data_IF_695552471762
#
_entry.id   IF_695552471762
#
_cell.length_a   1.000
_cell.length_b   1.000
_cell.length_c   1.000
_cell.angle_alpha   90.00
_cell.angle_beta   90.00
_cell.angle_gamma   90.00
#
_symmetry.space_group_name_H-M   'P 1'
#
loop_
_entity.id
_entity.type
_entity.pdbx_description
1 polymer ?
#
# COMPACT_ATOMS: atom_id res chain seq x y z
N UNK A 1 -7.92 -2.61 14.12
CA UNK A 1 -8.57 -3.51 14.83
C UNK A 1 -8.74 -4.61 13.72
N UNK A 2 -8.94 -4.54 12.75
CA UNK A 2 -9.14 -5.62 10.89
C UNK A 2 -7.59 -6.38 11.12
N UNK A 3 -6.48 -5.94 11.50
CA UNK A 3 -5.49 -6.31 11.55
C UNK A 3 -5.64 -7.33 12.87
N UNK A 4 -5.82 -6.92 14.22
CA UNK A 4 -6.30 -7.59 15.03
C UNK A 4 -6.86 -8.49 15.04
N UNK A 5 -7.89 -8.73 14.73
CA UNK A 5 -8.93 -9.41 14.27
C UNK A 5 -8.47 -10.71 13.09
N UNK A 6 -7.36 -10.22 12.30
CA UNK A 6 -6.98 -10.92 11.89
C UNK A 6 -5.51 -12.13 12.17
N UNK A 7 -5.50 -11.70 13.52
CA UNK A 7 -4.11 -11.92 13.86
C UNK A 7 -2.87 -11.39 13.77
N UNK A 8 -3.13 -10.49 13.12
CA UNK A 8 -1.68 -9.61 13.05
C UNK A 8 -1.21 -8.71 13.98
N UNK A 9 -0.67 -8.63 15.03
CA UNK A 9 -0.34 -8.06 16.05
C UNK A 9 0.58 -6.90 15.86
N UNK A 10 0.64 -5.94 15.90
CA UNK A 10 1.20 -4.61 15.88
C UNK A 10 3.34 -4.81 16.26
N UNK A 11 3.65 -5.25 15.14
CA UNK A 11 5.30 -5.10 15.41
C UNK A 11 5.94 -3.68 16.23
N UNK A 12 6.49 -3.40 17.50
CA UNK A 12 6.95 -2.73 18.14
C UNK A 12 8.27 -2.29 18.16
N UNK A 13 9.27 -3.84 17.24
CA UNK A 13 10.77 -3.03 17.27
C UNK A 13 11.04 -4.31 16.19
N UNK A 14 11.77 -4.37 15.75
CA UNK A 14 12.95 -4.82 14.84
C UNK A 14 13.10 -6.44 14.78
N UNK A 15 12.61 -7.16 16.11
CA UNK A 15 12.88 -8.28 16.84
C UNK A 15 11.49 -8.94 15.97
N UNK A 16 10.27 -8.25 16.42
CA UNK A 16 9.33 -8.82 15.99
C UNK A 16 8.50 -8.60 14.71
N UNK A 17 9.13 -7.62 13.26
CA UNK A 17 9.73 -7.66 12.37
C UNK A 17 10.18 -8.73 11.77
N UNK A 18 11.29 -9.07 12.16
CA UNK A 18 12.35 -10.44 12.18
C UNK A 18 11.18 -11.76 12.03
N UNK A 19 10.57 -11.61 13.42
CA UNK A 19 9.68 -12.85 13.42
C UNK A 19 8.42 -13.23 12.68
N UNK A 20 7.67 -11.80 12.64
CA UNK A 20 6.97 -12.26 11.36
C UNK A 20 7.62 -12.64 10.10
N UNK A 21 8.38 -11.79 9.55
CA UNK A 21 9.32 -12.35 8.00
C UNK A 21 9.84 -13.37 8.38
N UNK A 22 10.36 -14.28 9.31
CA UNK A 22 10.84 -15.72 9.04
C UNK A 22 9.93 -16.45 9.33
N UNK A 23 8.37 -16.04 9.65
CA UNK A 23 7.10 -17.01 9.38
C UNK A 23 6.51 -16.97 7.42
N UNK A 24 7.30 -16.07 6.96
CA UNK A 24 6.77 -15.78 5.85
C UNK A 24 5.56 -15.09 6.02
N UNK A 25 5.36 -13.70 6.92
CA UNK A 25 3.97 -13.24 7.41
C UNK A 25 4.06 -11.73 6.98
N UNK A 26 3.05 -10.95 7.19
CA UNK A 26 3.61 -9.18 7.02
C UNK A 26 3.53 -8.90 8.50
N UNK A 27 4.37 -7.74 8.24
CA UNK A 27 4.55 -6.85 9.51
C UNK A 27 3.73 -6.13 9.73
N UNK A 28 3.09 -5.83 10.74
CA UNK A 28 2.37 -4.08 10.98
C UNK A 28 2.80 -3.40 12.25
N UNK A 29 3.47 -2.42 11.03
CA UNK A 29 4.45 -1.40 11.89
C UNK A 29 3.12 0.00 12.25
N UNK A 30 3.15 0.11 13.10
CA UNK A 30 2.58 1.45 13.44
C UNK A 30 3.28 3.07 13.48
N UNK A 31 3.05 3.85 12.91
CA UNK A 31 3.73 5.01 12.47
C UNK A 31 4.35 5.39 13.62
N UNK A 32 3.74 5.43 14.81
CA UNK A 32 4.79 5.93 16.47
C UNK A 32 5.72 5.12 16.45
N UNK A 33 5.91 3.44 15.78
CA UNK A 33 6.84 3.00 16.12
C UNK A 33 8.20 3.54 15.27
N UNK A 34 7.84 3.80 13.66
CA UNK A 34 8.57 4.33 12.71
C UNK A 34 9.10 5.67 13.04
N UNK A 35 7.98 6.80 13.22
CA UNK A 35 8.40 8.14 13.39
C UNK A 35 7.06 8.82 14.32
N UNK A 36 7.69 8.83 15.63
CA UNK A 36 7.24 9.52 16.73
C UNK A 36 6.47 10.84 16.42
N UNK A 37 7.30 11.52 16.30
CA UNK A 37 6.66 13.12 15.49
C UNK A 37 5.45 13.07 14.66
N UNK A 38 5.98 12.16 13.73
CA UNK A 38 4.19 12.60 12.70
C UNK A 38 3.22 11.35 13.21
N UNK A 39 3.45 10.38 14.30
CA UNK A 39 1.94 10.39 14.75
C UNK A 39 1.50 11.41 15.45
N UNK A 40 2.35 12.43 16.32
CA UNK A 40 1.81 13.50 16.72
C UNK A 40 0.74 14.40 15.90
N UNK A 41 1.41 14.89 14.80
CA UNK A 41 1.03 15.27 13.88
C UNK A 41 -0.58 14.75 13.16
N UNK A 42 0.12 13.59 13.14
CA UNK A 42 -1.40 12.42 12.30
C UNK A 42 -2.40 12.77 13.48
N UNK A 43 -2.35 12.67 14.73
CA UNK A 43 -3.24 12.57 15.75
C UNK A 43 -3.88 14.25 16.02
N UNK A 44 -3.51 14.98 15.53
CA UNK A 44 -4.05 16.28 15.54
C UNK A 44 -5.41 16.66 14.70
N UNK A 45 -5.47 15.17 13.68
CA UNK A 45 -6.80 14.53 12.88
C UNK A 45 -8.15 15.14 14.04
N UNK A 46 -7.92 14.13 15.23
CA UNK A 46 -8.82 14.38 16.56
C UNK A 46 -9.49 15.81 17.20
N UNK A 47 -8.52 16.34 16.66
CA UNK A 47 -9.18 18.01 17.21
C UNK A 47 -9.12 18.93 16.26
N UNK A 48 -8.67 18.72 14.82
CA UNK A 48 -8.82 19.59 13.84
C UNK A 48 -10.50 18.54 12.83
N UNK A 49 -10.95 17.65 12.83
CA UNK A 49 -11.94 17.07 12.04
C UNK A 49 -11.21 16.50 10.89
N UNK A 50 -10.48 17.01 10.53
CA UNK A 50 -9.70 16.95 9.20
C UNK A 50 -8.32 15.98 9.15
N UNK A 51 -8.24 15.98 7.77
CA UNK A 51 -6.97 14.85 7.77
C UNK A 51 -5.40 16.14 7.18
N UNK A 52 -5.03 16.20 8.09
CA UNK A 52 -3.53 17.41 8.07
C UNK A 52 -2.40 16.40 6.92
N UNK A 53 -1.48 17.17 6.32
CA UNK A 53 0.06 17.00 5.62
C UNK A 53 0.74 15.91 6.35
N UNK A 54 0.74 15.81 7.82
CA UNK A 54 1.49 14.16 8.44
C UNK A 54 0.77 13.00 7.49
N UNK A 55 -0.64 12.90 7.44
CA UNK A 55 -1.08 12.02 6.92
C UNK A 55 -0.60 11.53 5.04
N UNK A 56 -0.22 12.30 4.20
CA UNK A 56 0.16 12.31 3.42
C UNK A 56 2.03 12.00 3.64
N UNK A 57 2.69 12.51 4.42
CA UNK A 57 4.14 12.36 4.92
C UNK A 57 4.33 10.57 5.23
N UNK A 58 3.05 10.63 6.10
CA UNK A 58 3.28 9.07 6.25
C UNK A 58 2.84 7.62 5.38
N UNK A 59 2.23 8.04 4.37
CA UNK A 59 2.29 7.19 2.83
C UNK A 59 3.66 7.24 2.16
N UNK A 60 4.76 8.20 2.41
CA UNK A 60 6.36 7.79 1.84
C UNK A 60 6.99 7.56 2.85
N UNK A 61 6.64 7.21 3.96
CA UNK A 61 7.50 6.76 5.12
C UNK A 61 8.14 4.96 4.28
N UNK A 62 9.26 5.52 4.49
CA UNK A 62 10.20 3.88 3.97
C UNK A 62 10.69 3.19 5.30
N UNK A 63 9.89 2.01 6.09
CA UNK A 63 10.10 0.91 6.99
C UNK A 63 11.85 0.40 6.50
N UNK A 64 12.09 0.70 5.01
CA UNK A 64 12.86 -0.78 4.99
C UNK A 64 14.34 -0.27 4.59
N UNK A 65 14.95 -0.36 5.00
CA UNK A 65 16.74 0.82 5.07
C UNK A 65 17.77 -0.58 4.45
N UNK A 66 18.61 -0.03 3.25
CA UNK A 66 19.35 -0.49 2.73
C UNK A 66 19.22 -1.74 2.13
N UNK A 67 17.81 -1.96 1.49
CA UNK A 67 17.26 -2.61 0.33
C UNK A 67 16.16 -2.39 -0.50
N UNK A 68 15.84 -2.76 -1.61
CA UNK A 68 14.85 -1.99 -2.55
C UNK A 68 13.45 -2.66 -1.95
N UNK A 69 12.41 -1.62 -2.06
CA UNK A 69 11.23 -1.90 -1.44
C UNK A 69 10.67 -0.86 -2.35
N UNK A 70 9.46 -1.38 -3.00
CA UNK A 70 8.00 -1.32 -3.66
C UNK A 70 7.19 -0.25 -2.79
N UNK A 71 7.19 0.93 -2.76
CA UNK A 71 6.17 1.89 -2.26
C UNK A 71 4.64 1.77 -2.52
N UNK A 72 3.80 1.23 -1.58
CA UNK A 72 2.26 1.44 -2.23
C UNK A 72 1.74 2.65 -1.95
N UNK A 73 1.31 3.73 -2.91
CA UNK A 73 0.60 4.70 -2.60
C UNK A 73 -0.41 4.97 -3.24
N UNK A 74 -0.88 6.08 -2.66
CA UNK A 74 -2.32 5.95 -3.17
C UNK A 74 -2.58 7.52 -2.87
N UNK A 75 -3.88 8.55 -3.29
CA UNK A 75 -4.56 9.66 -3.40
C UNK A 75 -5.64 9.66 -3.36
N UNK A 76 -6.26 10.67 -2.88
CA UNK A 76 -8.28 10.65 -3.19
C UNK A 76 -8.25 11.87 -3.88
N UNK A 77 -7.18 13.13 -4.22
CA UNK A 77 -7.69 14.03 -5.09
C UNK A 77 -6.13 14.10 -6.11
N UNK A 78 -6.53 14.71 -7.48
CA UNK A 78 -5.57 14.75 -8.15
C UNK A 78 -4.40 15.38 -8.10
N UNK A 79 -4.56 16.88 -7.13
CA UNK A 79 -3.16 17.14 -6.47
C UNK A 79 -2.18 16.86 -6.11
N UNK A 80 -2.54 15.86 -5.07
CA UNK A 80 -2.26 14.82 -4.15
C UNK A 80 -1.08 13.91 -5.22
N UNK A 81 -1.88 13.33 -6.31
CA UNK A 81 -1.27 12.19 -7.32
C UNK A 81 0.08 12.73 -7.90
N UNK A 82 -0.33 14.67 -8.28
CA UNK A 82 0.42 14.92 -8.91
C UNK A 82 2.31 15.02 -7.78
N UNK A 83 1.83 15.58 -6.89
CA UNK A 83 2.75 15.80 -5.81
C UNK A 83 3.51 14.21 -5.58
N UNK A 84 3.07 13.28 -5.44
CA UNK A 84 3.23 11.79 -5.19
C UNK A 84 4.34 11.30 -6.23
N UNK A 85 3.69 12.14 -7.56
CA UNK A 85 4.53 11.49 -8.65
C UNK A 85 5.43 12.10 -8.90
N UNK A 86 5.74 13.61 -8.62
CA UNK A 86 6.79 14.51 -9.09
C UNK A 86 7.85 13.91 -8.00
N UNK A 87 7.58 13.64 -6.31
CA UNK A 87 8.18 13.53 -5.54
C UNK A 87 9.06 11.90 -5.98
N UNK A 88 8.02 11.05 -6.40
CA UNK A 88 8.67 9.42 -7.02
C UNK A 88 9.62 9.57 -8.32
N UNK A 89 9.54 10.77 -8.82
CA UNK A 89 10.49 11.10 -10.02
C UNK A 89 11.95 11.66 -8.98
N UNK A 90 11.55 12.46 -8.17
CA UNK A 90 12.98 13.36 -7.61
C UNK A 90 13.87 12.65 -6.72
N UNK A 91 13.19 11.68 -6.18
CA UNK A 91 13.63 11.12 -5.20
C UNK A 91 14.01 9.57 -5.77
N UNK A 92 14.25 9.17 -7.26
CA UNK A 92 14.34 7.86 -7.69
C UNK A 92 14.00 6.63 -6.99
N UNK A 93 12.35 7.48 -6.26
CA UNK A 93 11.74 6.09 -5.87
C UNK A 93 11.08 5.18 -6.76
N UNK A 94 11.02 3.48 -6.19
CA UNK A 94 10.64 2.40 -6.38
C UNK A 94 8.80 2.70 -5.88
N UNK A 95 8.19 3.24 -6.98
CA UNK A 95 6.54 3.50 -6.03
C UNK A 95 5.50 2.89 -7.26
N UNK A 96 4.36 2.40 -6.61
CA UNK A 96 3.58 2.28 -7.18
C UNK A 96 2.25 3.31 -6.78
N UNK A 97 1.25 4.06 -7.78
CA UNK A 97 0.48 5.01 -7.10
C UNK A 97 -0.63 4.91 -7.97
N UNK A 98 -2.12 4.85 -6.98
CA UNK A 98 -3.09 4.39 -7.50
C UNK A 98 -4.27 6.05 -6.71
N UNK A 99 -5.49 6.53 -7.31
CA UNK A 99 -6.44 7.01 -6.67
C UNK A 99 -7.25 5.93 -5.99
N UNK A 100 -7.48 6.59 -5.00
CA UNK A 100 -7.83 5.42 -3.70
C UNK A 100 -9.62 6.35 -3.53
N UNK A 101 -10.55 5.89 -2.86
CA UNK A 101 -11.89 5.92 -2.39
C UNK A 101 -11.29 6.86 -0.58
N UNK A 102 -10.84 5.88 0.14
CA UNK A 102 -10.68 6.10 1.60
C UNK A 102 -9.08 6.88 1.98
N UNK A 103 -8.21 6.59 0.93
CA UNK A 103 -6.89 6.67 0.99
C UNK A 103 -5.65 5.48 1.49
N UNK A 104 -6.15 4.35 1.06
CA UNK A 104 -5.98 3.03 1.37
C UNK A 104 -5.30 2.82 -0.23
N UNK A 105 -3.94 2.44 -0.07
CA UNK A 105 -3.55 1.74 -1.18
C UNK A 105 -3.80 0.72 -1.93
N UNK A 106 -5.32 0.32 -1.82
CA UNK A 106 -5.95 -0.37 -2.50
C UNK A 106 -7.03 0.10 -3.35
N UNK A 107 -7.42 -0.81 -4.60
CA UNK A 107 -7.75 -0.54 -5.73
C UNK A 107 -9.15 -0.69 -5.33
N UNK A 108 -9.97 0.12 -6.12
CA UNK A 108 -12.05 0.14 -5.95
C UNK A 108 -11.94 -1.65 -6.40
N UNK A 109 -13.03 -2.28 -5.53
CA UNK A 109 -13.11 -3.54 -6.11
C UNK A 109 -14.19 -3.39 -7.22
N UNK A 110 -15.09 -2.29 -7.53
CA UNK A 110 -16.30 -1.83 -7.92
C UNK A 110 -15.49 -1.89 -9.71
N UNK A 111 -14.57 -0.83 -10.14
CA UNK A 111 -13.75 -0.56 -10.93
C UNK A 111 -12.24 -0.47 -10.64
N UNK A 112 -11.86 -0.83 -12.18
CA UNK A 112 -10.49 -0.84 -11.96
C UNK A 112 -9.81 0.94 -12.55
N UNK A 113 -8.92 1.11 -10.99
CA UNK A 113 -8.48 2.28 -11.33
C UNK A 113 -7.34 2.30 -11.94
N UNK A 114 -6.93 3.44 -12.85
CA UNK A 114 -5.20 3.80 -13.02
C UNK A 114 -4.48 3.30 -12.10
N UNK A 115 -3.45 2.89 -12.25
CA UNK A 115 -2.18 2.68 -11.49
C UNK A 115 -0.75 2.75 -12.46
N UNK A 116 0.19 3.71 -11.49
CA UNK A 116 1.03 4.31 -12.22
C UNK A 116 2.30 3.55 -11.53
N UNK A 117 3.34 3.24 -12.58
CA UNK A 117 4.45 2.03 -11.17
C UNK A 117 5.98 3.30 -11.81
N UNK A 118 6.74 3.56 -10.90
CA UNK A 118 8.40 3.70 -11.22
C UNK A 118 9.36 3.23 -10.58
N UNK A 119 10.42 2.70 -11.08
CA UNK A 119 10.88 1.98 -10.39
C UNK A 119 12.64 3.13 -10.87
N UNK A 120 13.12 3.07 -9.87
CA UNK A 120 14.12 4.38 -9.64
C UNK A 120 13.90 5.84 -10.18
N UNK A 121 12.74 5.87 -9.40
CA UNK A 121 11.87 7.32 -10.20
C UNK A 121 11.95 7.48 -11.64
N UNK A 122 11.43 6.22 -12.67
CA UNK A 122 11.65 5.81 -14.20
C UNK A 122 10.04 5.09 -14.27
N UNK A 123 9.11 5.92 -14.63
CA UNK A 123 8.05 5.35 -15.28
C UNK A 123 7.82 4.34 -15.67
N UNK A 124 7.02 3.07 -15.46
CA UNK A 124 7.18 2.10 -16.36
C UNK A 124 5.68 1.62 -16.68
N UNK A 125 5.57 2.00 -18.14
CA UNK A 125 4.58 1.62 -19.19
C UNK A 125 4.25 0.13 -19.01
N UNK A 126 4.95 -0.45 -18.98
CA UNK A 126 4.93 -2.32 -18.86
C UNK A 126 4.63 -2.46 -17.53
N UNK A 127 4.77 -2.29 -16.50
CA UNK A 127 3.98 -2.33 -15.04
C UNK A 127 3.17 -1.47 -14.41
N UNK A 128 2.68 -0.28 -15.15
CA UNK A 128 1.03 0.09 -15.21
C UNK A 128 0.02 0.27 -15.58
N UNK A 129 -1.59 0.67 -15.45
CA UNK A 129 -2.44 -0.17 -16.14
C UNK A 129 -3.20 1.34 -15.79
N UNK A 130 -4.43 1.64 -16.85
CA UNK A 130 -5.09 3.05 -17.61
C UNK A 130 -6.51 2.07 -16.89
N UNK A 131 -6.72 3.19 -16.23
CA UNK A 131 -8.42 3.16 -15.43
C UNK A 131 -9.24 2.45 -16.90
N UNK A 132 -10.27 1.96 -16.44
CA UNK A 132 -11.58 1.67 -16.93
C UNK A 132 -12.61 2.23 -16.87
N UNK A 133 -13.50 3.02 -18.51
CA UNK A 133 -14.40 3.35 -17.50
C UNK A 133 -15.47 3.14 -16.79
N UNK A 134 -15.99 3.40 -15.93
CA UNK A 134 -17.15 3.09 -15.72
C UNK A 134 -17.10 1.88 -14.61
N UNK A 135 -18.03 1.46 -13.64
CA UNK A 135 -17.87 0.11 -12.97
C UNK A 135 -17.76 -1.29 -13.86
N UNK A 136 -17.56 -2.24 -13.40
CA UNK A 136 -17.40 -3.28 -13.38
C UNK A 136 -18.65 -4.19 -14.18
N UNK A 137 -18.75 -4.83 -15.09
CA UNK A 137 -20.39 -5.23 -15.67
C UNK A 137 -20.89 -6.36 -14.46
N UNK A 138 -19.97 -7.14 -13.86
CA UNK A 138 -20.47 -7.42 -12.52
C UNK A 138 -19.54 -7.02 -11.59
N UNK A 139 -20.54 -6.42 -10.22
CA UNK A 139 -19.99 -5.97 -9.39
C UNK A 139 -19.27 -7.05 -8.18
N UNK A 140 -18.31 -7.11 -7.43
CA UNK A 140 -18.57 -7.97 -6.53
C UNK A 140 -19.23 -8.04 -5.04
N UNK A 141 -19.52 -9.25 -4.52
CA UNK A 141 -20.41 -9.35 -3.30
C UNK A 141 -19.10 -8.54 -2.39
N UNK A 142 -19.49 -7.48 -1.77
CA UNK A 142 -18.61 -7.23 -0.86
C UNK A 142 -19.65 -7.00 0.29
N UNK A 143 -19.03 -6.97 1.54
CA UNK A 143 -18.92 -6.71 3.49
C UNK A 143 -20.48 -5.53 2.97
N UNK A 144 -21.58 -6.35 3.85
CA UNK A 144 -22.74 -5.51 3.98
C UNK A 144 -22.24 -4.18 4.83
N UNK A 145 -21.03 -4.51 6.07
CA UNK A 145 -21.46 -3.80 6.99
C UNK A 145 -19.32 -3.02 6.62
N UNK A 146 -19.14 -1.81 7.64
CA UNK A 146 -17.84 -1.47 7.75
C UNK A 146 -17.22 -1.91 9.20
N UNK A 147 -17.74 -2.83 9.80
CA UNK A 147 -17.25 -3.15 10.85
C UNK A 147 -15.61 -4.15 10.66
N UNK A 148 -15.35 -3.55 12.01
CA UNK A 148 -13.53 -4.54 11.84
C UNK A 148 -13.64 -6.13 11.68
N UNK A 149 -14.50 -6.76 12.47
CA UNK A 149 -15.02 -8.32 12.76
C UNK A 149 -15.53 -8.74 11.24
N UNK A 150 -16.41 -8.05 10.75
CA UNK A 150 -17.26 -8.54 9.15
C UNK A 150 -16.23 -8.23 8.15
N UNK A 151 -15.23 -7.04 7.77
CA UNK A 151 -14.10 -6.73 6.84
C UNK A 151 -13.17 -8.17 7.21
N UNK A 152 -12.66 -8.51 8.53
CA UNK A 152 -11.62 -9.69 8.55
C UNK A 152 -12.07 -10.73 8.19
N UNK A 153 -13.25 -11.13 8.25
CA UNK A 153 -13.88 -12.18 7.81
C UNK A 153 -13.75 -12.00 6.30
N UNK A 154 -14.39 -11.58 6.14
CA UNK A 154 -14.40 -10.72 4.42
C UNK A 154 -13.05 -11.54 4.23
N UNK A 155 -12.24 -10.76 4.03
CA UNK A 155 -10.48 -11.04 3.68
C UNK A 155 -10.51 -12.18 4.31
N UNK A 156 -10.20 -12.80 5.64
CA UNK A 156 -9.89 -14.14 5.19
C UNK A 156 -10.67 -15.39 4.54
N UNK A 157 -11.94 -15.28 4.06
CA UNK A 157 -12.62 -15.69 3.03
C UNK A 157 -12.07 -15.96 1.62
N UNK A 158 -11.68 -14.52 1.31
CA UNK A 158 -11.21 -14.10 0.15
C UNK A 158 -9.60 -14.85 0.30
N UNK A 159 -8.77 -14.68 1.04
CA UNK A 159 -6.79 -15.43 0.83
C UNK A 159 -7.47 -16.91 0.76
N UNK A 160 -8.48 -17.54 1.99
CA UNK A 160 -8.89 -19.18 1.88
C UNK A 160 -9.61 -19.42 0.37
N UNK A 161 -9.82 -18.42 -0.39
CA UNK A 161 -10.45 -18.79 -1.64
C UNK A 161 -11.98 -19.15 -1.82
N UNK A 162 -12.57 -19.30 -0.94
CA UNK A 162 -14.02 -19.32 0.01
C UNK A 162 -14.88 -18.51 -0.68
N UNK A 163 -14.42 -17.07 -1.25
CA UNK A 163 -14.75 -16.11 -1.99
C UNK A 163 -13.51 -15.65 -2.93
N UNK A 164 -14.45 -15.09 -4.34
CA UNK A 164 -13.57 -14.88 -5.27
C UNK A 164 -12.95 -13.44 -4.81
N UNK A 165 -11.90 -12.95 -5.40
CA UNK A 165 -11.06 -12.01 -5.22
C UNK A 165 -11.50 -11.05 -6.55
N UNK A 166 -11.98 -9.75 -5.74
CA UNK A 166 -12.67 -8.92 -6.94
C UNK A 166 -11.21 -8.38 -7.91
N UNK A 167 -11.85 -8.63 -8.90
CA UNK A 167 -10.65 -8.58 -10.25
C UNK A 167 -9.84 -7.05 -10.24
N UNK A 168 -10.53 -5.89 -9.87
CA UNK A 168 -9.25 -5.25 -9.39
C UNK A 168 -8.42 -4.94 -8.57
N UNK A 169 -8.74 -5.92 -7.52
CA UNK A 169 -7.17 -6.49 -6.53
C UNK A 169 -6.76 -7.52 -6.98
N UNK A 170 -7.41 -8.18 -7.28
CA UNK A 170 -6.42 -9.45 -8.35
C UNK A 170 -5.09 -9.03 -9.19
N UNK A 171 -5.57 -7.54 -10.03
CA UNK A 171 -4.57 -6.97 -10.76
C UNK A 171 -3.71 -6.31 -10.15
N UNK A 172 -4.52 -5.54 -9.13
CA UNK A 172 -2.85 -5.02 -8.39
C UNK A 172 -2.14 -5.92 -7.76
N UNK A 173 -2.44 -6.94 -7.23
CA UNK A 173 -1.47 -8.10 -6.63
C UNK A 173 -0.62 -8.38 -7.99
N UNK A 174 -1.34 -8.82 -8.94
CA UNK A 174 -0.52 -9.48 -10.26
C UNK A 174 0.86 -8.22 -10.79
N UNK A 175 0.08 -6.97 -10.18
CA UNK A 175 1.05 -5.71 -10.74
C UNK A 175 2.08 -5.56 -9.72
N UNK A 176 1.43 -5.92 -8.71
CA UNK A 176 2.82 -5.53 -7.40
C UNK A 176 3.74 -7.12 -7.76
N UNK A 177 3.58 -7.65 -7.63
CA UNK A 177 4.73 -9.02 -8.06
C UNK A 177 5.50 -8.70 -9.29
N UNK A 178 5.08 -8.22 -10.40
CA UNK A 178 5.58 -8.12 -11.51
C UNK A 178 6.69 -6.56 -11.02
N UNK A 179 5.80 -5.78 -10.30
CA UNK A 179 6.81 -4.46 -10.06
C UNK A 179 7.82 -5.35 -9.11
N UNK A 180 7.94 -5.88 -7.92
CA UNK A 180 8.81 -6.48 -7.08
C UNK A 180 9.52 -7.06 -7.58
N UNK A 181 8.90 -8.49 -8.38
CA UNK A 181 10.35 -8.88 -9.62
C UNK A 181 11.11 -8.14 -10.32
N UNK A 182 10.93 -7.18 -10.93
CA UNK A 182 11.24 -6.42 -12.16
C UNK A 182 12.23 -5.54 -10.69
N UNK A 183 11.97 -5.05 -9.71
CA UNK A 183 13.06 -4.49 -8.88
C UNK A 183 14.05 -5.68 -8.51
N UNK A 184 13.81 -6.48 -8.29
CA UNK A 184 14.70 -7.84 -7.54
C UNK A 184 16.24 -7.89 -8.94
N UNK A 185 15.79 -7.47 -9.81
CA UNK A 185 16.27 -8.43 -11.21
C UNK A 185 16.90 -6.72 -11.65
N UNK A 186 17.10 -5.77 -11.17
CA UNK A 186 17.95 -4.53 -11.19
C UNK A 186 19.07 -5.01 -10.75
N UNK A 187 20.59 -4.12 -11.25
CA UNK A 187 21.96 -4.96 -11.16
C UNK A 187 22.06 -3.92 -9.67
N UNK A 188 21.48 -2.78 -9.15
CA UNK A 188 21.72 -2.29 -7.91
C UNK A 188 21.21 -2.62 -6.94
N UNK A 189 20.15 -3.67 -7.21
CA UNK A 189 19.43 -4.01 -5.99
C UNK A 189 20.37 -5.32 -5.24
N UNK A 190 21.38 -5.46 -6.10
CA UNK A 190 22.10 -7.03 -5.82
C UNK A 190 23.13 -6.11 -5.13
N UNK A 191 23.62 -4.91 -4.72
CA UNK A 191 24.56 -4.38 -4.28
C UNK A 191 24.18 -4.80 -2.35
N UNK A 192 25.49 -5.15 -1.96
CA UNK A 192 25.10 -5.11 -0.29
C UNK A 192 25.49 -3.75 0.09
N UNK A 193 24.24 -3.87 1.19
CA UNK A 193 24.31 -2.08 1.91
C UNK A 193 25.59 -2.11 2.50
N UNK A 194 26.58 -1.05 2.21
CA UNK A 194 27.63 -0.62 2.66
C UNK A 194 27.15 -0.52 3.84
N UNK A 195 28.08 -1.27 5.08
CA UNK A 195 27.65 -1.05 6.11
C UNK A 195 28.40 -0.11 7.19
#
# INVERSE_FOLDING_TARGET
DILKDLGMPPAMNAADVARAWARREPAFLPTRVLCAPLQVLMDLRRLLGVRGPGHLVAKMLNPVLGAPALRLLSHTRPELGNLMTAWAESDATDAMLLPSTEGEPVADPRRQPRIDTWLAGRWRADLSTAAQTGPLAELPLLPSGTGAATTALYVQEVISGMRPVPPPLARQAAMIVAAVSALRMRPDALAPAAA
#
